data_IF_590075510771
#
_entry.id   IF_590075510771
#
_cell.length_a   1.000
_cell.length_b   1.000
_cell.length_c   1.000
_cell.angle_alpha   90.00
_cell.angle_beta   90.00
_cell.angle_gamma   90.00
#
_symmetry.space_group_name_H-M   'P 1'
#
loop_
_entity.id
_entity.type
_entity.pdbx_description
1 polymer ?
#
# COMPACT_ATOMS: atom_id res chain seq x y z
N UNK A 1 35.28 -9.40 20.16
CA UNK A 1 34.53 -7.90 19.88
C UNK A 1 33.71 -7.50 21.16
N UNK A 2 33.58 -6.45 21.43
CA UNK A 2 32.06 -5.57 21.90
C UNK A 2 31.68 -5.06 21.17
N UNK A 3 30.19 -5.94 20.54
CA UNK A 3 29.20 -4.82 20.05
C UNK A 3 28.46 -3.71 20.17
N UNK A 4 29.39 -2.32 19.89
CA UNK A 4 29.11 -1.34 20.28
C UNK A 4 27.44 -0.86 20.10
N UNK A 5 27.05 -0.09 20.96
CA UNK A 5 25.34 0.33 20.55
C UNK A 5 25.27 1.71 19.51
N UNK A 6 24.52 1.36 18.59
CA UNK A 6 24.71 3.26 17.37
C UNK A 6 24.24 3.99 18.27
N UNK A 7 23.28 3.97 19.44
CA UNK A 7 23.27 5.07 20.89
C UNK A 7 24.47 5.66 21.01
N UNK A 8 25.40 5.13 21.08
CA UNK A 8 26.73 5.83 21.37
C UNK A 8 27.24 6.76 20.19
N UNK A 9 27.13 6.64 18.75
CA UNK A 9 26.98 7.36 17.77
C UNK A 9 26.13 8.78 18.07
N UNK A 10 24.79 8.88 18.62
CA UNK A 10 24.09 9.36 19.10
C UNK A 10 23.82 10.24 20.14
N UNK A 11 24.67 10.65 21.02
CA UNK A 11 24.60 11.02 22.64
C UNK A 11 23.43 12.42 22.82
N UNK A 12 22.70 12.41 23.79
CA UNK A 12 21.63 13.30 24.12
C UNK A 12 22.38 14.80 23.27
N UNK A 13 21.04 15.61 23.36
CA UNK A 13 21.31 17.00 22.43
C UNK A 13 21.00 16.40 20.37
N UNK A 14 21.56 17.71 20.15
CA UNK A 14 20.93 17.78 18.68
C UNK A 14 20.83 16.80 17.49
N UNK A 15 22.04 15.70 17.71
CA UNK A 15 22.52 14.47 16.80
C UNK A 15 21.33 13.67 17.43
N UNK A 16 20.81 13.50 18.63
CA UNK A 16 19.77 12.46 18.76
C UNK A 16 18.45 13.01 18.75
N UNK A 17 18.23 14.61 18.76
CA UNK A 17 16.94 15.02 18.33
C UNK A 17 16.78 14.88 16.49
N UNK A 18 18.14 14.99 16.09
CA UNK A 18 17.64 14.44 14.51
C UNK A 18 17.01 13.16 14.15
N UNK A 19 17.69 12.41 15.02
CA UNK A 19 17.21 10.72 14.94
C UNK A 19 15.56 10.52 14.94
N UNK A 20 15.58 11.48 16.05
CA UNK A 20 13.77 11.12 16.47
C UNK A 20 13.07 11.62 15.41
N UNK A 21 13.59 13.47 14.68
CA UNK A 21 12.82 14.02 13.87
C UNK A 21 12.54 13.21 12.54
N UNK A 22 13.88 12.81 11.95
CA UNK A 22 13.83 11.66 11.00
C UNK A 22 12.88 10.75 11.09
N UNK A 23 13.06 9.96 12.34
CA UNK A 23 12.09 8.47 12.74
C UNK A 23 10.27 9.36 12.17
N UNK A 24 10.35 10.09 13.13
CA UNK A 24 8.92 10.75 13.02
C UNK A 24 8.39 11.36 11.54
N UNK A 25 8.95 11.74 10.60
CA UNK A 25 8.86 12.13 9.62
C UNK A 25 8.75 10.33 8.36
N UNK A 26 9.47 9.57 8.88
CA UNK A 26 9.50 8.32 8.40
C UNK A 26 8.29 7.41 8.67
N UNK A 27 7.84 8.00 10.00
CA UNK A 27 6.82 6.95 10.37
C UNK A 27 5.20 7.77 9.79
N UNK A 28 5.31 8.92 10.07
CA UNK A 28 4.31 9.81 8.81
C UNK A 28 4.07 9.47 7.59
N UNK A 29 5.50 9.12 6.83
CA UNK A 29 5.62 8.91 5.56
C UNK A 29 4.77 7.02 5.71
N UNK A 30 5.04 6.39 5.78
CA UNK A 30 4.38 4.92 5.73
C UNK A 30 3.13 4.83 6.93
N UNK A 31 2.46 5.80 7.48
CA UNK A 31 1.18 5.58 8.06
C UNK A 31 0.20 6.30 6.99
N UNK A 32 0.72 7.39 5.98
CA UNK A 32 -0.03 8.01 4.65
C UNK A 32 -0.17 6.64 4.02
N UNK A 33 1.01 6.29 3.45
CA UNK A 33 1.78 5.70 2.38
C UNK A 33 1.44 3.96 2.55
N UNK A 34 0.48 3.75 1.83
CA UNK A 34 0.45 1.69 2.01
C UNK A 34 0.25 1.30 1.05
N UNK A 35 0.24 1.94 -0.08
CA UNK A 35 0.59 1.28 -1.46
C UNK A 35 1.54 2.04 -2.03
N UNK A 36 2.34 0.94 -3.56
CA UNK A 36 2.86 1.42 -4.18
C UNK A 36 2.81 3.02 -4.68
N UNK A 37 1.24 2.78 -5.76
CA UNK A 37 0.72 4.11 -5.95
C UNK A 37 0.75 5.86 -4.76
N UNK A 38 0.70 5.53 -3.66
CA UNK A 38 0.33 6.60 -2.70
C UNK A 38 2.31 6.63 -2.46
N UNK A 39 2.84 5.56 -2.22
CA UNK A 39 4.35 5.91 -2.17
C UNK A 39 4.83 6.62 -3.55
N UNK A 40 4.49 6.28 -4.32
CA UNK A 40 5.25 6.85 -5.85
C UNK A 40 4.73 8.54 -5.78
N UNK A 41 3.63 8.63 -5.42
CA UNK A 41 2.69 9.96 -5.86
C UNK A 41 3.31 11.02 -4.83
N UNK A 42 3.50 10.30 -3.48
CA UNK A 42 4.39 11.51 -2.23
C UNK A 42 5.59 11.26 -2.58
N UNK A 43 6.54 10.66 -3.44
CA UNK A 43 7.98 10.82 -3.99
C UNK A 43 7.94 11.90 -4.30
N UNK A 44 6.97 11.68 -5.90
CA UNK A 44 6.76 12.68 -6.83
C UNK A 44 6.54 14.18 -6.24
N UNK A 45 5.44 14.34 -5.79
CA UNK A 45 5.53 15.66 -4.73
C UNK A 45 6.36 16.28 -4.12
N UNK A 46 7.27 15.56 -3.13
CA UNK A 46 8.29 15.78 -3.01
C UNK A 46 9.56 16.14 -3.99
N UNK A 47 9.80 15.50 -4.95
CA UNK A 47 10.43 15.83 -5.91
C UNK A 47 10.14 16.72 -6.39
N UNK A 48 8.98 17.54 -7.00
CA UNK A 48 8.48 18.72 -7.22
C UNK A 48 8.85 20.19 -6.33
N UNK A 49 8.90 19.58 -5.36
CA UNK A 49 8.76 20.36 -4.37
C UNK A 49 10.29 20.91 -3.79
N UNK A 50 11.33 19.58 -4.42
CA UNK A 50 12.67 19.67 -4.18
C UNK A 50 13.17 20.20 -5.91
N UNK A 51 12.48 20.92 -6.67
CA UNK A 51 12.73 21.36 -8.00
C UNK A 51 12.87 20.28 -9.21
N UNK A 52 12.23 19.14 -8.87
CA UNK A 52 12.47 18.08 -10.03
C UNK A 52 11.86 19.07 -11.16
N UNK A 53 11.61 18.67 -12.19
CA UNK A 53 11.23 18.70 -13.72
C UNK A 53 10.47 17.66 -14.19
N UNK A 54 9.33 17.54 -14.63
CA UNK A 54 9.18 16.02 -14.58
C UNK A 54 9.54 15.87 -16.45
N UNK A 55 10.12 14.38 -16.59
CA UNK A 55 10.74 13.97 -17.84
C UNK A 55 9.85 14.47 -19.22
N UNK A 56 8.38 14.07 -18.80
CA UNK A 56 7.62 14.42 -19.93
C UNK A 56 7.26 15.63 -20.37
N UNK A 57 7.48 16.90 -19.73
CA UNK A 57 7.58 17.92 -19.65
C UNK A 57 9.01 18.89 -20.51
N UNK A 58 10.05 18.08 -20.16
CA UNK A 58 11.36 18.28 -20.70
C UNK A 58 11.38 17.99 -22.45
N UNK A 59 10.83 16.65 -22.70
CA UNK A 59 10.26 16.06 -23.72
C UNK A 59 9.63 16.53 -24.69
N UNK A 60 8.12 16.99 -24.48
CA UNK A 60 7.35 17.96 -24.96
C UNK A 60 7.93 19.47 -25.14
N UNK A 61 9.27 19.96 -24.71
CA UNK A 61 9.20 21.40 -24.68
C UNK A 61 10.78 20.73 -25.99
N UNK A 62 11.28 19.38 -25.85
CA UNK A 62 11.74 19.10 -26.75
C UNK A 62 13.86 20.07 -26.44
N UNK A 63 13.90 20.31 -25.06
CA UNK A 63 14.92 20.76 -24.22
C UNK A 63 15.65 19.50 -23.77
N UNK A 64 16.86 20.29 -24.06
CA UNK A 64 18.52 19.39 -24.15
C UNK A 64 18.69 19.36 -22.69
N UNK A 65 18.64 18.12 -21.69
CA UNK A 65 19.16 18.11 -20.50
C UNK A 65 20.70 18.60 -20.43
N UNK A 66 21.27 19.75 -19.17
CA UNK A 66 22.45 20.11 -18.72
C UNK A 66 22.84 19.66 -17.56
N UNK A 67 23.78 19.47 -17.26
CA UNK A 67 24.47 19.51 -15.83
C UNK A 67 23.99 20.13 -14.85
N UNK A 68 23.31 19.58 -13.73
CA UNK A 68 22.48 20.21 -12.57
C UNK A 68 21.23 19.97 -12.67
N UNK A 69 20.35 19.91 -14.08
CA UNK A 69 19.66 19.28 -13.97
C UNK A 69 18.71 18.37 -13.26
N UNK A 70 17.27 18.63 -12.84
CA UNK A 70 16.55 17.68 -11.85
C UNK A 70 15.52 17.24 -12.58
N UNK A 71 15.77 15.57 -12.96
CA UNK A 71 14.08 15.16 -13.51
C UNK A 71 13.95 14.30 -12.79
N UNK A 72 12.23 14.77 -12.74
CA UNK A 72 11.48 12.79 -12.43
C UNK A 72 10.85 12.55 -13.55
N UNK A 73 10.71 10.76 -13.38
CA UNK A 73 9.98 10.43 -14.28
C UNK A 73 9.16 9.09 -13.52
N UNK A 74 7.89 9.69 -13.88
CA UNK A 74 7.07 8.41 -13.02
C UNK A 74 6.29 7.34 -14.24
N UNK A 75 6.29 6.44 -13.88
CA UNK A 75 6.49 4.88 -14.58
C UNK A 75 4.35 4.59 -13.79
N UNK A 76 3.48 4.64 -14.81
CA UNK A 76 2.13 4.72 -14.33
C UNK A 76 2.09 4.69 -13.47
N UNK A 77 2.20 5.74 -12.52
CA UNK A 77 1.93 5.93 -10.76
C UNK A 77 2.54 4.91 -9.82
N UNK A 78 3.42 3.74 -10.26
CA UNK A 78 3.30 2.85 -9.22
C UNK A 78 5.33 2.74 -8.99
N UNK A 79 5.84 3.87 -9.89
CA UNK A 79 7.62 3.48 -9.96
C UNK A 79 7.86 5.13 -9.87
N UNK A 80 8.81 5.59 -9.76
CA UNK A 80 9.71 6.52 -10.38
C UNK A 80 11.35 6.80 -10.83
N UNK A 81 11.96 7.18 -11.02
CA UNK A 81 13.05 7.54 -11.14
C UNK A 81 13.21 8.99 -11.14
N UNK A 82 14.39 9.20 -10.52
CA UNK A 82 14.76 10.76 -10.12
C UNK A 82 16.36 10.79 -11.14
N UNK A 83 16.85 11.55 -11.23
CA UNK A 83 17.91 11.70 -12.03
C UNK A 83 18.61 13.17 -11.66
N UNK A 84 19.65 13.63 -11.20
CA UNK A 84 20.56 14.43 -11.05
C UNK A 84 21.50 14.28 -11.99
N UNK A 85 21.74 15.34 -13.00
CA UNK A 85 22.45 15.14 -14.47
C UNK A 85 23.91 15.72 -14.22
N UNK A 86 24.60 14.95 -13.96
CA UNK A 86 26.06 15.13 -13.78
C UNK A 86 27.01 16.05 -14.92
N UNK A 87 28.24 16.56 -14.75
CA UNK A 87 28.92 16.99 -15.20
C UNK A 87 29.51 16.09 -16.74
N UNK A 88 29.72 14.94 -16.07
CA UNK A 88 30.27 13.61 -16.77
C UNK A 88 29.32 13.19 -18.19
N UNK A 89 29.94 12.66 -19.16
CA UNK A 89 29.10 11.83 -19.82
C UNK A 89 28.04 10.76 -18.59
N UNK A 90 27.00 10.33 -19.43
CA UNK A 90 26.19 8.85 -18.53
C UNK A 90 27.40 7.57 -19.11
N UNK A 91 27.94 7.58 -20.45
CA UNK A 91 28.97 6.64 -20.50
C UNK A 91 29.92 6.57 -19.22
N UNK A 92 30.74 7.49 -18.59
CA UNK A 92 31.40 7.74 -17.99
C UNK A 92 31.25 7.13 -16.64
N UNK A 93 29.80 6.13 -16.43
CA UNK A 93 29.50 5.57 -15.03
C UNK A 93 28.35 6.49 -14.35
N UNK A 94 27.79 6.26 -13.58
CA UNK A 94 26.54 6.72 -12.56
C UNK A 94 26.39 6.14 -11.36
N UNK A 95 26.28 6.66 -10.20
CA UNK A 95 25.42 6.14 -8.77
C UNK A 95 23.89 6.30 -8.59
N UNK A 96 23.84 4.89 -8.88
CA UNK A 96 22.53 4.47 -8.46
C UNK A 96 21.96 3.81 -7.54
N UNK A 97 20.63 4.75 -6.85
CA UNK A 97 20.57 4.31 -5.35
C UNK A 97 19.05 3.79 -6.05
N UNK A 98 19.11 2.04 -5.43
CA UNK A 98 17.21 1.78 -5.73
C UNK A 98 17.03 1.06 -4.35
N UNK A 99 15.85 1.38 -4.53
CA UNK A 99 14.76 1.07 -2.99
C UNK A 99 13.42 0.29 -3.69
N UNK A 100 13.19 -0.82 -3.16
CA UNK A 100 11.48 -1.20 -3.16
C UNK A 100 10.31 -0.05 -2.45
N UNK A 101 9.03 0.10 -2.76
CA UNK A 101 8.64 0.75 -2.28
C UNK A 101 6.40 0.16 -2.00
N UNK A 102 6.92 -1.45 -2.45
CA UNK A 102 5.62 -2.36 -2.17
C UNK A 102 6.13 -2.60 -0.63
N UNK A 103 4.78 -2.85 -0.29
CA UNK A 103 4.73 -3.95 1.14
C UNK A 103 3.77 -5.28 0.95
N UNK A 104 3.86 -6.02 1.70
CA UNK A 104 3.07 -7.06 1.94
C UNK A 104 1.68 -6.21 2.47
N UNK A 105 0.56 -7.40 1.62
CA UNK A 105 -0.95 -6.73 1.92
C UNK A 105 -1.15 -7.90 1.46
N UNK A 106 -3.26 -7.53 1.47
CA UNK A 106 -3.63 -8.52 0.95
C UNK A 106 -4.45 -7.80 -0.59
N UNK A 107 -4.44 -8.73 -1.61
CA UNK A 107 -4.83 -7.85 -2.91
C UNK A 107 -6.06 -8.32 -3.21
N UNK A 108 -7.56 -7.95 -3.97
CA UNK A 108 -8.40 -8.34 -3.98
C UNK A 108 -8.65 -9.25 -5.59
N UNK A 109 -9.28 -10.02 -5.38
CA UNK A 109 -8.76 -10.71 -6.74
C UNK A 109 -9.89 -9.76 -7.98
N UNK A 110 -9.77 -10.46 -9.33
CA UNK A 110 -10.62 -10.17 -10.09
C UNK A 110 -12.14 -9.65 -10.02
N UNK A 111 -12.54 -10.72 -9.27
CA UNK A 111 -13.99 -11.34 -9.29
C UNK A 111 -14.38 -11.29 -7.65
N UNK A 112 -13.70 -9.99 -6.73
CA UNK A 112 -13.86 -10.36 -5.56
C UNK A 112 -15.36 -10.50 -4.63
N UNK A 113 -16.37 -9.70 -5.06
CA UNK A 113 -17.46 -9.89 -3.96
C UNK A 113 -18.20 -11.13 -4.45
N UNK A 114 -18.19 -11.65 -3.00
CA UNK A 114 -19.53 -13.16 -2.93
C UNK A 114 -20.20 -13.00 -1.48
N UNK A 115 -21.00 -14.12 -1.37
CA UNK A 115 -22.06 -14.01 -0.17
C UNK A 115 -21.54 -15.70 0.29
N UNK A 116 -21.41 -15.81 1.41
CA UNK A 116 -21.09 -17.31 2.27
C UNK A 116 -21.73 -16.78 3.95
N UNK A 117 -22.51 -17.92 4.03
CA UNK A 117 -23.13 -17.86 4.95
C UNK A 117 -23.83 -16.56 5.49
N UNK A 118 -24.25 -15.51 4.83
CA UNK A 118 -25.27 -14.59 4.68
C UNK A 118 -24.27 -12.96 5.25
N UNK A 119 -23.39 -13.50 4.98
CA UNK A 119 -22.15 -12.60 4.56
C UNK A 119 -21.76 -12.07 3.46
N UNK A 120 -21.46 -10.64 3.17
CA UNK A 120 -20.33 -10.45 2.23
C UNK A 120 -19.26 -10.08 2.12
N UNK A 121 -18.33 -10.79 1.32
CA UNK A 121 -17.08 -11.26 1.73
C UNK A 121 -16.13 -10.51 0.29
N UNK A 122 -15.05 -10.27 0.30
CA UNK A 122 -14.16 -10.17 -0.49
C UNK A 122 -12.97 -10.70 -0.43
N UNK A 123 -13.09 -12.15 -1.45
CA UNK A 123 -12.52 -12.90 -2.05
C UNK A 123 -10.71 -12.17 -2.17
N UNK A 124 -9.71 -12.20 -1.72
CA UNK A 124 -7.94 -11.85 -1.40
C UNK A 124 -7.64 -13.05 -2.67
N UNK A 125 -5.66 -12.32 -2.21
CA UNK A 125 -4.73 -12.87 -2.73
C UNK A 125 -3.68 -12.11 -1.75
N UNK A 126 -2.84 -13.26 -0.59
CA UNK A 126 -1.95 -12.15 -0.04
C UNK A 126 -0.83 -11.93 -1.02
N UNK A 127 0.17 -11.02 -0.88
CA UNK A 127 0.97 -10.06 -1.67
C UNK A 127 2.62 -10.11 -0.27
N UNK A 128 3.35 -10.87 -1.04
CA UNK A 128 4.81 -10.65 -0.33
C UNK A 128 4.48 -11.78 0.73
N UNK A 129 5.59 -11.62 1.23
CA UNK A 129 5.66 -12.84 2.47
C UNK A 129 5.31 -12.24 3.87
N UNK A 130 3.85 -12.49 3.75
CA UNK A 130 3.00 -12.67 5.59
C UNK A 130 2.88 -13.87 6.78
N UNK A 131 3.00 -13.72 7.36
CA UNK A 131 2.89 -14.52 8.40
C UNK A 131 1.13 -14.64 8.73
N UNK A 132 -0.13 -14.86 7.81
CA UNK A 132 -0.80 -15.54 7.09
C UNK A 132 -1.77 -15.58 8.81
N UNK A 133 -1.19 -16.24 10.22
CA UNK A 133 -2.11 -15.94 11.06
C UNK A 133 -1.89 -14.93 12.10
N UNK A 134 -0.95 -13.69 11.83
CA UNK A 134 -1.08 -12.40 12.25
C UNK A 134 -1.82 -11.54 11.03
N UNK A 135 -2.60 -11.86 9.91
CA UNK A 135 -3.99 -10.84 9.31
C UNK A 135 -5.21 -11.41 9.77
N UNK A 136 -5.47 -12.48 10.81
CA UNK A 136 -6.74 -12.60 11.17
C UNK A 136 -7.20 -11.67 12.27
N UNK A 137 -7.81 -11.32 12.36
CA UNK A 137 -8.65 -10.38 13.73
C UNK A 137 -8.21 -9.11 13.82
N UNK A 138 -7.41 -8.49 12.77
CA UNK A 138 -6.69 -7.06 13.00
C UNK A 138 -8.26 -6.01 11.93
N UNK A 139 -8.09 -5.09 12.71
CA UNK A 139 -8.48 -4.04 11.87
C UNK A 139 -8.28 -3.55 10.63
N UNK A 140 -8.66 -3.51 9.25
CA UNK A 140 -7.57 -3.27 8.16
C UNK A 140 -8.63 -2.30 7.33
N UNK A 141 -7.65 -1.35 6.65
CA UNK A 141 -8.56 -0.44 5.81
C UNK A 141 -8.25 -0.83 4.34
N UNK A 142 -9.19 -0.30 2.95
CA UNK A 142 -8.88 -1.12 1.72
C UNK A 142 -8.60 0.58 1.19
N UNK A 143 -7.50 0.25 0.75
CA UNK A 143 -6.62 1.52 -0.43
C UNK A 143 -6.17 0.65 -1.92
N UNK A 144 -6.71 1.77 -2.79
CA UNK A 144 -6.63 1.29 -4.17
C UNK A 144 -6.93 2.72 -5.06
N UNK A 145 -7.06 1.67 -6.13
CA UNK A 145 -7.64 3.35 -7.38
C UNK A 145 -8.96 1.81 -8.54
N UNK A 146 -10.01 2.65 -8.71
CA UNK A 146 -11.01 1.93 -9.53
C UNK A 146 -11.02 2.60 -11.15
N UNK A 147 -10.22 1.76 -11.97
CA UNK A 147 -10.20 2.55 -13.16
C UNK A 147 -11.41 2.25 -13.66
N UNK A 148 -12.56 2.90 -14.53
CA UNK A 148 -13.67 2.62 -14.65
C UNK A 148 -13.46 3.10 -16.78
N UNK A 149 -14.61 2.17 -17.09
CA UNK A 149 -14.69 1.63 -18.59
C UNK A 149 -14.39 3.52 -19.64
N UNK A 150 -14.55 4.35 -18.95
CA UNK A 150 -14.54 5.80 -19.70
C UNK A 150 -13.31 6.27 -19.37
N UNK A 151 -12.37 5.59 -19.18
CA UNK A 151 -11.08 5.83 -18.33
C UNK A 151 -10.80 6.94 -17.35
N UNK A 152 -11.78 6.92 -16.31
CA UNK A 152 -11.57 8.02 -15.20
C UNK A 152 -10.94 7.05 -14.23
N UNK A 153 -10.62 7.26 -12.86
CA UNK A 153 -9.99 6.93 -12.17
C UNK A 153 -10.36 7.40 -10.65
N UNK A 154 -10.88 6.44 -10.11
CA UNK A 154 -11.44 6.61 -8.31
C UNK A 154 -10.14 6.36 -7.76
N UNK A 155 -10.07 6.89 -6.22
CA UNK A 155 -8.81 6.54 -5.40
C UNK A 155 -10.25 6.06 -4.17
N UNK A 156 -9.98 5.13 -3.91
CA UNK A 156 -10.14 4.48 -2.40
C UNK A 156 -9.18 4.41 -1.75
N UNK A 157 -9.90 5.21 -0.38
CA UNK A 157 -9.49 4.93 1.21
C UNK A 157 -10.21 4.88 2.24
N UNK A 158 -10.46 3.67 2.78
CA UNK A 158 -11.83 3.47 3.20
C UNK A 158 -11.00 2.67 4.57
N UNK A 159 -11.56 3.24 5.55
CA UNK A 159 -11.05 2.27 7.00
C UNK A 159 -9.86 3.22 7.66
N UNK A 160 -9.48 4.28 7.24
CA UNK A 160 -8.55 5.37 8.18
C UNK A 160 -9.34 6.04 9.12
N UNK A 161 -10.47 6.74 9.00
CA UNK A 161 -11.26 7.09 10.15
C UNK A 161 -11.72 6.88 10.83
N UNK A 162 -11.94 7.64 11.99
CA UNK A 162 -12.87 7.12 12.82
C UNK A 162 -14.22 6.38 12.69
N UNK A 163 -14.38 7.25 12.09
CA UNK A 163 -15.70 7.33 10.97
C UNK A 163 -15.95 6.15 10.55
N UNK A 164 -14.93 5.93 9.56
CA UNK A 164 -14.82 4.77 8.64
C UNK A 164 -15.43 3.42 8.62
N UNK A 165 -16.21 2.42 8.37
CA UNK A 165 -16.15 1.13 8.56
C UNK A 165 -14.68 0.38 8.97
N UNK A 166 -14.76 -0.75 9.56
CA UNK A 166 -13.82 -1.63 9.84
C UNK A 166 -14.26 -3.01 8.62
N UNK A 167 -13.09 -3.03 8.08
CA UNK A 167 -12.82 -4.77 7.39
C UNK A 167 -12.12 -5.05 8.23
N UNK A 168 -11.95 -6.95 8.25
CA UNK A 168 -11.13 -7.71 8.65
C UNK A 168 -11.30 -9.08 8.29
N UNK A 169 -10.61 -9.71 8.37
CA UNK A 169 -10.72 -11.22 8.57
C UNK A 169 -10.90 -12.11 9.35
N UNK A 170 -12.28 -12.89 10.06
CA UNK A 170 -12.62 -13.83 10.95
C UNK A 170 -11.67 -14.68 11.08
N UNK A 171 -11.71 -14.85 12.28
CA UNK A 171 -11.15 -16.23 13.34
C UNK A 171 -11.93 -17.46 13.85
N UNK A 172 -11.55 -18.42 13.42
CA UNK A 172 -12.28 -19.58 14.67
C UNK A 172 -12.64 -19.15 16.46
N UNK A 173 -13.61 -19.03 16.40
CA UNK A 173 -13.24 -19.32 18.63
C UNK A 173 -12.60 -20.85 18.79
N UNK A 174 -11.92 -20.20 20.12
CA UNK A 174 -11.00 -21.56 20.80
C UNK A 174 -11.77 -22.39 20.45
N UNK A 175 -13.28 -22.63 20.86
CA UNK A 175 -14.36 -24.18 20.54
C UNK A 175 -14.41 -23.97 19.63
N UNK A 176 -14.39 -23.79 18.64
CA UNK A 176 -14.47 -24.38 17.39
C UNK A 176 -13.08 -25.20 16.66
N UNK A 177 -11.69 -24.20 17.14
CA UNK A 177 -10.52 -24.18 16.78
C UNK A 177 -9.93 -25.45 16.98
N UNK A 178 -10.16 -26.72 17.11
CA UNK A 178 -9.66 -28.10 17.57
C UNK A 178 -8.71 -28.29 16.58
N UNK A 179 -8.85 -28.26 15.23
CA UNK A 179 -8.27 -28.98 14.11
C UNK A 179 -7.18 -28.13 13.70
N UNK A 180 -7.26 -26.68 13.61
CA UNK A 180 -6.71 -25.96 13.72
C UNK A 180 -5.81 -25.45 14.44
N UNK A 181 -5.62 -25.18 15.69
CA UNK A 181 -4.60 -25.64 17.15
C UNK A 181 -3.41 -26.79 16.75
N UNK A 182 -4.23 -27.63 16.26
CA UNK A 182 -2.92 -28.94 15.83
C UNK A 182 -2.19 -28.70 14.30
N UNK A 183 -2.22 -27.74 13.73
CA UNK A 183 -1.84 -27.41 12.19
C UNK A 183 -0.37 -26.87 13.07
N UNK A 184 0.23 -27.21 12.38
CA UNK A 184 1.90 -25.80 12.42
C UNK A 184 1.54 -24.52 11.78
N UNK A 185 1.85 -23.78 12.57
CA UNK A 185 1.64 -22.26 12.38
C UNK A 185 2.10 -21.35 10.97
N UNK A 186 2.82 -22.40 10.02
CA UNK A 186 2.65 -22.13 8.89
C UNK A 186 1.45 -22.17 7.70
N UNK A 187 1.03 -23.05 8.77
CA UNK A 187 -0.80 -23.87 8.08
C UNK A 187 -2.04 -23.88 8.53
N UNK A 188 -1.77 -23.47 9.66
CA UNK A 188 -3.27 -23.02 11.07
C UNK A 188 -3.85 -21.48 9.96
N UNK A 189 -3.55 -20.61 9.21
CA UNK A 189 -4.29 -20.10 8.15
C UNK A 189 -3.75 -20.82 6.83
N UNK A 190 -5.45 -21.09 6.16
CA UNK A 190 -4.61 -20.86 4.81
C UNK A 190 -4.75 -19.80 3.73
N UNK A 191 -4.02 -19.60 2.76
CA UNK A 191 -4.15 -18.21 1.94
C UNK A 191 -5.29 -18.03 1.66
N UNK A 192 -5.87 -19.10 1.02
CA UNK A 192 -7.30 -18.89 0.31
C UNK A 192 -8.64 -18.67 1.43
N UNK A 193 -7.88 -18.55 2.55
CA UNK A 193 -9.40 -18.16 3.91
C UNK A 193 -9.05 -17.15 4.46
N UNK A 194 -8.08 -15.95 3.44
CA UNK A 194 -7.99 -14.64 3.81
C UNK A 194 -9.21 -13.28 3.10
N UNK A 195 -10.27 -14.02 3.57
CA UNK A 195 -11.28 -13.29 2.83
C UNK A 195 -12.14 -11.73 3.86
N UNK A 196 -11.92 -10.67 3.13
CA UNK A 196 -12.17 -9.46 4.10
C UNK A 196 -13.64 -9.78 4.48
N UNK A 197 -14.27 -9.54 4.99
CA UNK A 197 -15.77 -9.46 5.98
C UNK A 197 -16.05 -7.96 5.76
N UNK A 198 -17.05 -7.76 4.68
CA UNK A 198 -17.46 -6.09 4.27
C UNK A 198 -18.86 -6.01 4.63
N UNK A 199 -19.83 -6.87 5.06
CA UNK A 199 -20.95 -7.17 5.34
C UNK A 199 -21.72 -8.01 5.57
N UNK A 200 -22.38 -7.64 6.80
CA UNK A 200 -23.05 -9.03 7.01
C UNK A 200 -24.92 -8.58 7.47
N UNK A 201 -25.47 -7.49 7.59
CA UNK A 201 -26.81 -6.74 7.38
C UNK A 201 -27.26 -6.88 5.98
N UNK A 202 -28.31 -7.99 5.80
CA UNK A 202 -29.19 -8.08 4.79
C UNK A 202 -29.75 -6.58 4.88
N UNK A 203 -29.74 -5.72 3.07
CA UNK A 203 -30.61 -4.62 2.93
C UNK A 203 -31.82 -5.00 2.99
N UNK A 204 -32.18 -6.04 2.49
CA UNK A 204 -33.77 -6.31 2.03
C UNK A 204 -34.00 -7.49 2.53
N UNK A 205 -35.09 -8.36 3.15
CA UNK A 205 -35.59 -9.78 3.74
C UNK A 205 -35.85 -10.63 2.94
N UNK A 206 -35.35 -10.32 1.24
CA UNK A 206 -35.20 -10.99 0.04
C UNK A 206 -34.23 -11.31 -0.65
N UNK A 207 -33.38 -10.53 -0.18
CA UNK A 207 -32.33 -9.90 -1.29
C UNK A 207 -31.13 -10.50 -0.77
N UNK A 208 -30.04 -10.97 -1.48
CA UNK A 208 -28.82 -11.10 -0.94
C UNK A 208 -27.93 -9.65 -0.94
N UNK A 209 -27.03 -10.33 -0.01
CA UNK A 209 -26.03 -9.05 0.16
C UNK A 209 -25.09 -8.36 -1.14
N UNK A 210 -25.15 -9.30 -2.14
CA UNK A 210 -24.16 -8.99 -3.26
C UNK A 210 -25.43 -8.31 -3.91
N UNK A 211 -26.62 -8.62 -4.11
CA UNK A 211 -27.76 -7.85 -5.22
C UNK A 211 -28.02 -6.30 -4.83
N UNK A 212 -27.66 -5.93 -3.35
CA UNK A 212 -27.46 -4.83 -2.90
C UNK A 212 -26.37 -3.83 -3.44
N UNK A 213 -25.51 -4.37 -3.86
CA UNK A 213 -24.27 -3.86 -4.32
C UNK A 213 -23.69 -3.84 -5.30
N UNK A 214 -25.39 -4.27 -6.33
CA UNK A 214 -25.09 -4.05 -7.78
C UNK A 214 -26.41 -2.92 -8.15
N UNK A 215 -26.39 -1.90 -9.20
CA UNK A 215 -25.26 -1.80 -10.20
C UNK A 215 -24.34 -0.43 -9.02
N UNK A 216 -25.12 0.16 -8.45
CA UNK A 216 -24.38 1.45 -7.55
C UNK A 216 -22.92 1.22 -7.01
N UNK A 217 -23.07 0.28 -5.95
CA UNK A 217 -21.95 0.12 -5.19
C UNK A 217 -20.97 -0.61 -5.32
N UNK A 218 -20.60 -1.40 -6.73
CA UNK A 218 -20.09 -1.88 -7.49
C UNK A 218 -19.00 -1.53 -8.28
N UNK A 219 -20.48 0.03 -9.10
CA UNK A 219 -19.57 0.99 -9.84
C UNK A 219 -18.40 2.04 -8.31
N UNK A 220 -18.51 2.05 -7.29
CA UNK A 220 -17.77 2.42 -6.23
C UNK A 220 -16.23 1.38 -5.62
N UNK A 221 -16.74 -0.12 -5.92
CA UNK A 221 -15.38 -0.94 -5.53
C UNK A 221 -15.20 -1.65 -6.63
N UNK A 222 -15.60 -1.53 -8.16
CA UNK A 222 -15.10 -1.95 -9.66
C UNK A 222 -14.31 -1.03 -10.42
#
# INVERSE_FOLDING_TARGET
MEKKNAWEKYPEGTKRQDVFTFAEEYRKFISSCKTERECAGEFYRKAKEAGFTDLSEKIAQNTKLKAGDRIVANNMGKGLALFVIGEKDIEEGMNILGAHIDSPRMDLKQVPLYEDTEMALLDTHYYGGVKKYQWVTLPLALHGVICKKDGTTVTVNIGEKPEDPVFGVSDLLIHLAGEQMEKKASKVIEGENLDLLVGSIPAASNLSLIHISEPTRLALIS
#
